data_IF_380006659579
#
_entry.id   IF_380006659579
#
_cell.length_a   1.000
_cell.length_b   1.000
_cell.length_c   1.000
_cell.angle_alpha   90.00
_cell.angle_beta   90.00
_cell.angle_gamma   90.00
#
_symmetry.space_group_name_H-M   'P 1'
#
loop_
_entity.id
_entity.type
_entity.pdbx_description
1 polymer ?
#
# COMPACT_ATOMS: atom_id res chain seq x y z
N UNK A 1 12.11 18.14 1.42
CA UNK A 1 12.82 17.66 2.56
C UNK A 1 13.28 16.13 1.59
N UNK A 2 15.02 16.38 1.59
CA UNK A 2 15.71 15.54 0.90
C UNK A 2 15.66 14.23 1.74
N UNK A 3 15.17 12.78 1.14
CA UNK A 3 15.62 11.90 1.40
C UNK A 3 17.08 11.59 1.53
N UNK A 4 18.31 10.72 2.22
CA UNK A 4 19.19 10.60 2.95
C UNK A 4 19.51 9.11 3.05
N UNK A 5 20.79 9.04 2.27
CA UNK A 5 21.14 7.27 2.27
C UNK A 5 20.02 6.39 1.74
N UNK A 6 20.19 4.94 2.53
CA UNK A 6 19.51 4.11 2.25
C UNK A 6 19.22 3.18 0.68
N UNK A 7 20.81 3.46 0.28
CA UNK A 7 21.04 2.89 -1.28
C UNK A 7 20.34 1.22 -1.33
N UNK A 8 21.19 0.77 -0.70
CA UNK A 8 20.66 -0.65 -0.67
C UNK A 8 19.50 -1.67 0.02
N UNK A 9 18.44 -0.69 1.03
CA UNK A 9 16.93 -1.22 0.97
C UNK A 9 16.23 -0.26 0.31
N UNK A 10 16.22 0.47 -0.72
CA UNK A 10 15.59 1.01 -1.57
C UNK A 10 15.89 0.10 -3.09
N UNK A 11 17.34 -0.20 -3.13
CA UNK A 11 17.71 -1.51 -4.19
C UNK A 11 16.73 -2.94 -3.83
N UNK A 12 16.62 -3.30 -2.54
CA UNK A 12 16.04 -4.13 -2.47
C UNK A 12 14.92 -4.18 -2.64
N UNK A 13 13.78 -3.13 -2.52
CA UNK A 13 12.70 -2.84 -2.46
C UNK A 13 12.30 -2.86 -4.15
N UNK A 14 13.31 -1.73 -4.83
CA UNK A 14 12.76 -2.11 -6.03
C UNK A 14 12.72 -3.24 -6.71
N UNK A 15 13.84 -4.41 -7.20
CA UNK A 15 14.04 -5.69 -6.72
C UNK A 15 12.79 -6.18 -6.69
N UNK A 16 12.03 -6.43 -5.35
CA UNK A 16 10.80 -6.93 -4.75
C UNK A 16 9.82 -6.36 -5.79
N UNK A 17 9.69 -5.05 -6.10
CA UNK A 17 8.80 -4.21 -7.08
C UNK A 17 9.03 -5.38 -8.24
N UNK A 18 10.03 -5.11 -8.63
CA UNK A 18 10.23 -5.86 -10.17
C UNK A 18 9.48 -7.61 -10.63
N UNK A 19 10.09 -8.34 -9.11
CA UNK A 19 9.29 -9.65 -8.86
C UNK A 19 8.13 -9.78 -8.94
N UNK A 20 7.02 -8.49 -8.04
CA UNK A 20 5.42 -8.58 -7.65
C UNK A 20 5.12 -8.41 -9.25
N UNK A 21 5.65 -8.49 -10.29
CA UNK A 21 4.53 -8.67 -11.44
C UNK A 21 4.61 -9.25 -11.89
N UNK A 22 5.86 -10.41 -11.75
CA UNK A 22 5.63 -11.85 -12.35
C UNK A 22 4.90 -12.79 -11.38
N UNK A 23 5.07 -12.39 -10.28
CA UNK A 23 4.76 -13.04 -9.13
C UNK A 23 4.22 -12.73 -8.22
N UNK A 24 3.16 -12.74 -7.16
CA UNK A 24 2.78 -12.46 -5.79
C UNK A 24 3.55 -12.13 -4.93
N UNK A 25 3.92 -11.27 -4.34
CA UNK A 25 4.59 -10.95 -3.11
C UNK A 25 4.19 -10.31 -2.44
N UNK A 26 4.77 -10.89 -0.88
CA UNK A 26 4.21 -10.50 0.16
C UNK A 26 5.15 -9.49 1.17
N UNK A 27 6.01 -8.28 1.46
CA UNK A 27 7.08 -7.80 1.85
C UNK A 27 6.98 -7.09 3.12
N UNK A 28 7.49 -7.79 4.03
CA UNK A 28 7.22 -7.45 5.58
C UNK A 28 9.01 -6.28 5.62
N UNK A 29 8.60 -5.32 6.31
CA UNK A 29 9.61 -4.15 7.00
C UNK A 29 9.81 -4.02 8.19
N UNK A 30 10.55 -5.26 8.60
CA UNK A 30 11.21 -5.05 10.38
C UNK A 30 12.44 -3.69 10.58
N UNK A 31 12.43 -3.34 11.52
CA UNK A 31 13.25 -2.90 12.22
C UNK A 31 12.84 -1.83 13.67
N UNK A 32 13.79 -1.21 14.21
CA UNK A 32 13.64 -0.14 15.64
C UNK A 32 12.23 0.90 15.26
N UNK A 33 12.01 0.86 16.32
CA UNK A 33 11.08 2.36 16.70
C UNK A 33 11.78 3.70 15.88
N UNK A 34 11.06 4.49 15.08
CA UNK A 34 11.79 5.56 14.62
C UNK A 34 13.02 5.23 13.56
N UNK A 35 13.28 4.33 12.96
CA UNK A 35 14.04 4.16 11.97
C UNK A 35 13.98 4.71 10.59
N UNK A 36 12.86 5.22 10.16
CA UNK A 36 12.16 5.99 9.06
C UNK A 36 11.64 4.80 7.95
N UNK A 37 11.43 3.57 8.25
CA UNK A 37 10.39 2.73 7.89
C UNK A 37 9.20 3.15 6.64
N UNK A 38 8.44 3.88 7.89
CA UNK A 38 7.75 4.27 7.06
C UNK A 38 8.18 5.28 5.62
N UNK A 39 9.00 6.62 6.14
CA UNK A 39 9.54 7.09 5.26
C UNK A 39 10.23 6.47 3.76
N UNK A 40 10.94 5.58 4.12
CA UNK A 40 12.02 4.90 3.14
C UNK A 40 10.69 3.79 2.19
N UNK A 41 9.86 3.82 3.01
CA UNK A 41 8.89 2.78 1.89
C UNK A 41 8.14 3.62 0.94
N UNK A 42 7.80 4.84 1.47
CA UNK A 42 7.05 5.53 0.58
C UNK A 42 8.07 6.62 -0.52
N UNK A 43 9.12 6.68 -0.05
CA UNK A 43 10.43 6.85 -0.96
C UNK A 43 10.42 5.83 -1.91
N UNK A 44 10.17 4.51 -1.86
CA UNK A 44 10.77 3.55 -2.96
C UNK A 44 9.34 3.35 -3.75
N UNK A 45 8.11 4.22 -3.59
CA UNK A 45 7.02 4.05 -4.40
C UNK A 45 7.03 5.32 -4.96
N UNK A 46 7.86 6.62 -4.62
CA UNK A 46 7.58 7.65 -5.09
C UNK A 46 7.55 7.87 -7.15
N UNK A 47 6.76 8.48 -7.40
CA UNK A 47 6.37 8.51 -8.56
C UNK A 47 5.55 7.44 -9.43
N UNK A 48 5.15 6.33 -8.56
CA UNK A 48 4.37 5.39 -8.87
C UNK A 48 2.70 5.50 -8.58
N UNK A 49 1.78 4.92 -8.78
CA UNK A 49 0.59 4.80 -8.48
C UNK A 49 0.40 3.47 -7.13
N UNK A 50 0.39 4.12 -6.18
CA UNK A 50 0.25 3.20 -4.72
C UNK A 50 -1.07 3.54 -4.16
N UNK A 51 -1.67 3.04 -3.23
CA UNK A 51 -2.62 2.88 -2.16
C UNK A 51 -1.86 2.78 -0.91
N UNK A 52 -1.61 3.73 -0.13
CA UNK A 52 -1.34 3.46 1.72
C UNK A 52 -2.56 3.72 2.38
N UNK A 53 -2.74 2.70 3.01
CA UNK A 53 -3.63 2.14 4.03
C UNK A 53 -2.90 2.41 5.58
N UNK A 54 -3.23 3.48 6.05
CA UNK A 54 -2.77 3.93 7.27
C UNK A 54 -3.53 3.33 8.30
N UNK A 55 -3.08 2.63 8.72
CA UNK A 55 -3.93 1.90 10.08
C UNK A 55 -3.95 2.56 11.02
N UNK A 56 -4.68 3.46 12.09
CA UNK A 56 -4.82 4.34 13.17
C UNK A 56 -5.60 3.61 14.10
N UNK A 57 -5.39 3.64 15.23
CA UNK A 57 -6.04 3.41 16.44
C UNK A 57 -7.99 3.83 16.01
N UNK A 58 -8.47 3.26 15.29
CA UNK A 58 -10.18 3.40 15.50
C UNK A 58 -10.56 1.65 15.07
N UNK A 59 -11.52 1.67 15.52
CA UNK A 59 -12.28 0.35 14.94
C UNK A 59 -12.08 -0.21 13.56
N UNK A 60 -12.44 -1.46 12.85
CA UNK A 60 -12.11 -1.86 11.69
C UNK A 60 -13.30 -0.91 10.84
N UNK A 61 -14.65 -0.50 11.23
CA UNK A 61 -15.80 -0.18 10.00
C UNK A 61 -14.95 1.29 9.98
N UNK A 62 -14.97 2.66 10.98
CA UNK A 62 -13.97 3.29 10.63
C UNK A 62 -12.44 3.32 9.78
N UNK A 63 -12.38 2.26 9.56
CA UNK A 63 -10.78 2.42 9.02
C UNK A 63 -11.53 1.90 7.35
N UNK A 64 -11.90 1.23 7.62
CA UNK A 64 -12.24 0.43 5.90
C UNK A 64 -13.44 1.68 5.55
N UNK A 65 -14.02 2.85 6.05
CA UNK A 65 -14.77 3.50 5.28
C UNK A 65 -13.65 4.85 5.30
N UNK A 66 -12.22 4.97 5.57
CA UNK A 66 -10.96 5.60 5.39
C UNK A 66 -10.46 5.08 3.82
N UNK A 67 -10.35 3.55 4.07
CA UNK A 67 -9.94 2.86 3.18
C UNK A 67 -10.60 2.90 1.88
N UNK A 68 -11.46 2.90 1.78
CA UNK A 68 -12.47 2.72 0.46
C UNK A 68 -12.52 4.52 0.25
N UNK A 69 -12.66 5.51 0.77
CA UNK A 69 -12.47 6.29 0.13
C UNK A 69 -10.94 6.81 0.08
N UNK A 70 -9.83 6.57 0.17
CA UNK A 70 -8.55 6.31 -0.54
C UNK A 70 -7.84 5.54 -1.72
N UNK A 71 -9.26 4.81 -1.43
CA UNK A 71 -8.55 3.48 -2.79
C UNK A 71 -9.74 4.26 -4.11
N UNK A 72 -10.86 5.05 -3.24
CA UNK A 72 -11.51 5.74 -4.78
C UNK A 72 -10.57 7.05 -5.02
N UNK A 73 -10.48 7.83 -4.39
CA UNK A 73 -9.35 8.92 -4.58
C UNK A 73 -8.21 7.97 -5.19
N UNK A 74 -7.41 7.71 -4.86
CA UNK A 74 -6.08 7.31 -5.43
C UNK A 74 -6.05 6.19 -6.98
N UNK A 75 -7.32 5.26 -6.82
CA UNK A 75 -7.43 3.85 -7.73
C UNK A 75 -8.36 3.99 -8.51
N UNK A 76 -9.09 5.12 -7.87
CA UNK A 76 -10.53 5.29 -9.10
C UNK A 76 -11.40 4.15 -8.64
N UNK A 77 -11.07 3.58 -7.67
CA UNK A 77 -11.73 2.16 -7.36
C UNK A 77 -13.37 2.55 -6.57
N UNK A 78 -13.95 2.59 -7.42
CA UNK A 78 -15.87 2.81 -6.89
C UNK A 78 -16.02 1.63 -6.14
N UNK A 79 -16.39 1.42 -4.78
CA UNK A 79 -16.70 0.26 -4.46
C UNK A 79 -17.98 0.98 -3.82
N UNK A 80 -19.50 -0.09 -3.93
CA UNK A 80 -20.67 0.38 -3.82
C UNK A 80 -21.13 0.07 -1.87
N UNK A 81 -21.98 0.94 -1.70
CA UNK A 81 -22.36 0.65 -0.34
C UNK A 81 -21.07 0.84 0.96
N UNK A 82 -21.18 0.34 2.19
CA UNK A 82 -20.19 0.83 3.22
C UNK A 82 -19.62 -0.73 4.06
N UNK A 83 -18.13 -0.62 3.40
CA UNK A 83 -17.46 -1.57 3.93
C UNK A 83 -17.03 -1.40 5.54
N UNK A 84 -17.76 -2.50 6.27
CA UNK A 84 -17.32 -2.75 7.59
C UNK A 84 -16.17 -3.75 8.12
N UNK A 85 -16.13 -4.32 6.99
CA UNK A 85 -14.83 -5.54 7.51
C UNK A 85 -13.50 -5.49 6.55
N UNK A 86 -12.00 -5.19 6.52
CA UNK A 86 -11.55 -5.46 6.16
C UNK A 86 -11.32 -6.76 4.79
N UNK A 87 -11.45 -8.01 4.89
CA UNK A 87 -11.44 -8.70 4.29
C UNK A 87 -12.27 -8.40 3.23
N UNK A 88 -13.33 -7.48 3.04
CA UNK A 88 -14.16 -7.30 1.84
C UNK A 88 -13.79 -6.31 1.07
N UNK A 89 -13.10 -5.38 1.11
CA UNK A 89 -12.08 -4.19 1.03
C UNK A 89 -10.60 -4.88 0.38
N UNK A 90 -10.44 -5.91 0.77
CA UNK A 90 -9.19 -6.51 0.22
C UNK A 90 -9.36 -7.25 -0.60
N UNK A 91 -10.30 -8.11 -0.89
CA UNK A 91 -11.03 -8.56 -1.93
C UNK A 91 -11.46 -7.72 -2.77
N UNK A 92 -11.85 -6.58 -2.89
CA UNK A 92 -12.28 -5.81 -4.06
C UNK A 92 -10.90 -5.75 -4.55
N UNK A 93 -10.09 -4.96 -3.98
CA UNK A 93 -8.87 -4.48 -3.88
C UNK A 93 -8.13 -5.72 -4.92
N UNK A 94 -8.07 -6.85 -4.77
CA UNK A 94 -7.58 -8.43 -5.56
C UNK A 94 -8.04 -8.20 -6.93
N UNK A 95 -9.39 -8.23 -6.70
CA UNK A 95 -10.20 -8.25 -7.75
C UNK A 95 -9.57 -6.88 -8.96
N UNK A 96 -9.63 -5.63 -8.68
CA UNK A 96 -9.22 -4.46 -9.25
C UNK A 96 -8.15 -4.54 -10.08
N UNK A 97 -6.52 -5.23 -8.93
CA UNK A 97 -5.76 -5.79 -9.18
C UNK A 97 -5.52 -6.63 -10.61
N UNK A 98 -6.28 -7.55 -10.86
CA UNK A 98 -6.67 -8.47 -11.89
C UNK A 98 -6.55 -7.70 -13.32
N UNK A 99 -7.47 -6.43 -13.56
CA UNK A 99 -8.02 -6.28 -14.49
C UNK A 99 -7.17 -5.08 -14.94
N UNK A 100 -6.34 -3.85 -13.64
CA UNK A 100 -5.59 -2.77 -14.18
C UNK A 100 -4.24 -3.78 -13.86
N UNK A 101 -3.53 -4.23 -14.65
CA UNK A 101 -2.14 -4.84 -15.10
C UNK A 101 -1.46 -3.50 -15.01
N UNK A 102 -0.65 -3.12 -14.06
CA UNK A 102 0.42 -2.09 -13.77
C UNK A 102 1.96 -2.78 -14.03
#
# INVERSE_FOLDING_TARGET
>A
MKFYDRKTELETLTRNGEQSKKSACFTVMVGRRRIGKTSLLLESVKGQKYLYLFVSRKNEPLLCTQFQKEAMEVLGLQIFGTITQFRDLFEQLLLFATKEHY
#
